data_IF_692528673043
#
_entry.id   IF_692528673043
#
_cell.length_a   1.000
_cell.length_b   1.000
_cell.length_c   1.000
_cell.angle_alpha   90.00
_cell.angle_beta   90.00
_cell.angle_gamma   90.00
#
_symmetry.space_group_name_H-M   'P 1'
#
loop_
_entity.id
_entity.type
_entity.pdbx_description
1 polymer ?
#
# COMPACT_ATOMS: atom_id res chain seq x y z
N UNK A 1 -15.20 1.27 19.36
CA UNK A 1 -14.27 2.05 19.31
C UNK A 1 -13.27 2.38 20.55
N UNK A 2 -12.04 2.13 20.51
CA UNK A 2 -11.19 2.18 22.13
C UNK A 2 -10.30 3.53 22.32
N UNK A 3 -9.50 3.32 23.51
CA UNK A 3 -9.47 4.66 23.95
C UNK A 3 -8.33 5.37 23.03
N UNK A 4 -8.67 7.17 22.70
CA UNK A 4 -7.61 7.79 21.66
C UNK A 4 -8.43 7.85 20.38
N UNK A 5 -9.00 6.92 19.91
CA UNK A 5 -9.68 6.89 18.67
C UNK A 5 -10.22 8.53 17.58
N UNK A 6 -9.79 8.80 16.58
CA UNK A 6 -10.15 9.87 16.07
C UNK A 6 -11.30 9.91 15.18
N UNK A 7 -12.00 10.23 14.85
CA UNK A 7 -13.17 10.25 13.83
C UNK A 7 -13.77 11.49 13.09
N UNK A 8 -13.29 11.39 11.78
CA UNK A 8 -13.72 12.96 11.40
C UNK A 8 -13.07 14.17 11.65
N UNK A 9 -11.79 13.52 11.38
CA UNK A 9 -10.67 14.77 11.52
C UNK A 9 -10.71 15.20 9.86
N UNK A 10 -10.12 16.48 9.83
CA UNK A 10 -9.70 16.87 8.60
C UNK A 10 -8.24 15.78 7.57
N UNK A 11 -8.73 15.86 6.55
CA UNK A 11 -8.22 15.02 5.47
C UNK A 11 -6.61 15.72 5.57
N UNK A 12 -5.73 15.16 4.87
CA UNK A 12 -4.62 16.33 4.08
C UNK A 12 -4.41 16.44 3.06
N UNK A 13 -5.31 17.51 2.80
CA UNK A 13 -5.80 18.29 1.28
C UNK A 13 -4.67 19.61 1.56
N UNK A 14 -4.11 19.85 0.63
CA UNK A 14 -3.39 21.32 0.57
C UNK A 14 -3.58 21.35 -1.14
N UNK A 15 -3.24 22.38 -1.39
CA UNK A 15 -3.14 23.34 -2.96
C UNK A 15 -1.53 24.05 -2.77
N UNK A 16 -0.86 23.89 -3.65
CA UNK A 16 0.34 24.79 -4.26
C UNK A 16 -0.04 26.42 -5.08
N UNK A 17 0.26 27.33 -4.10
CA UNK A 17 0.01 28.44 -4.84
C UNK A 17 1.55 28.86 -5.53
N UNK A 18 1.16 29.50 -6.63
CA UNK A 18 2.10 30.09 -7.46
C UNK A 18 3.31 30.82 -6.42
N UNK A 19 3.62 31.13 -5.46
CA UNK A 19 4.42 31.59 -4.37
C UNK A 19 5.26 30.24 -4.23
N UNK A 20 4.76 29.20 -3.68
CA UNK A 20 4.98 27.38 -3.40
C UNK A 20 4.46 27.46 -2.05
N UNK A 21 3.83 28.39 -1.25
CA UNK A 21 2.92 28.30 -0.03
C UNK A 21 2.24 27.19 0.00
N UNK A 22 1.66 26.35 0.74
CA UNK A 22 0.40 24.98 0.48
C UNK A 22 -0.71 25.88 1.16
N UNK A 23 -1.41 26.12 0.78
CA UNK A 23 -2.96 26.71 1.41
C UNK A 23 -3.93 24.85 0.96
N UNK A 24 -4.35 25.35 2.29
CA UNK A 24 -5.38 24.16 2.84
C UNK A 24 -6.51 23.93 1.78
N UNK A 25 -6.86 22.96 2.05
CA UNK A 25 -8.29 22.59 0.92
C UNK A 25 -9.09 22.16 2.02
N UNK A 26 -10.33 22.85 1.79
CA UNK A 26 -11.69 22.36 2.96
C UNK A 26 -12.05 20.55 2.71
N UNK A 27 -12.14 20.57 3.86
CA UNK A 27 -12.77 19.23 3.95
C UNK A 27 -14.20 18.62 4.14
N UNK A 28 -14.99 18.88 3.41
CA UNK A 28 -15.99 18.71 3.93
C UNK A 28 -17.42 17.37 3.20
N UNK A 29 -16.64 16.24 2.97
CA UNK A 29 -17.11 15.32 3.45
C UNK A 29 -17.25 14.41 4.75
N UNK A 30 -17.63 13.50 5.12
CA UNK A 30 -17.82 12.85 6.58
C UNK A 30 -17.29 11.60 6.56
N UNK A 31 -17.39 11.02 7.88
CA UNK A 31 -17.08 9.19 8.04
C UNK A 31 -18.25 9.05 8.12
N UNK A 32 -18.80 7.78 7.23
CA UNK A 32 -19.27 6.84 7.68
C UNK A 32 -19.39 5.39 8.22
N UNK A 33 -19.59 4.88 9.12
CA UNK A 33 -19.22 3.56 9.74
C UNK A 33 -20.29 2.85 9.38
N UNK A 34 -20.13 1.68 8.86
CA UNK A 34 -21.27 0.38 9.33
C UNK A 34 -21.44 -0.21 10.47
N UNK A 35 -22.20 -1.36 10.68
CA UNK A 35 -22.41 -1.85 11.57
C UNK A 35 -21.09 -3.02 12.08
N UNK A 36 -21.85 -3.15 13.37
CA UNK A 36 -20.18 -3.92 14.08
C UNK A 36 -18.54 -3.65 13.83
N UNK A 37 -18.54 -2.77 13.51
CA UNK A 37 -17.08 -2.07 13.07
C UNK A 37 -16.36 -1.97 14.80
N UNK A 38 -15.07 -2.57 14.75
CA UNK A 38 -14.22 -2.57 16.19
C UNK A 38 -13.35 -1.69 15.17
N UNK A 39 -12.81 -0.80 16.37
CA UNK A 39 -11.27 0.39 15.97
C UNK A 39 -10.45 0.41 17.21
N UNK A 40 -9.63 0.19 17.02
CA UNK A 40 -8.72 -0.06 17.98
C UNK A 40 -8.06 1.32 18.43
N UNK A 41 -6.90 1.69 19.41
CA UNK A 41 -6.43 2.66 20.18
C UNK A 41 -5.85 3.56 19.03
N UNK A 42 -6.23 4.63 19.54
CA UNK A 42 -5.27 5.79 18.74
C UNK A 42 -5.34 5.15 17.30
N UNK A 43 -6.05 4.64 16.75
CA UNK A 43 -6.43 4.94 15.02
C UNK A 43 -6.95 6.11 14.60
N UNK A 44 -6.61 6.37 13.49
CA UNK A 44 -7.34 8.02 12.98
C UNK A 44 -8.15 7.67 11.52
N UNK A 45 -9.63 7.95 11.64
CA UNK A 45 -10.06 8.15 10.23
C UNK A 45 -10.25 9.51 9.86
N UNK A 46 -9.76 10.31 8.59
CA UNK A 46 -10.12 11.10 8.54
C UNK A 46 -11.54 11.07 7.63
N UNK A 47 -12.13 12.29 7.58
CA UNK A 47 -13.48 12.74 6.73
C UNK A 47 -13.18 13.10 4.96
N UNK A 48 -13.80 12.49 4.53
CA UNK A 48 -13.71 12.76 3.27
C UNK A 48 -13.74 14.63 2.55
N UNK A 49 -12.98 14.85 1.46
CA UNK A 49 -12.70 16.00 1.11
C UNK A 49 -14.40 16.51 0.36
N UNK A 50 -14.84 15.79 -0.14
CA UNK A 50 -16.03 16.31 -0.51
C UNK A 50 -16.93 15.06 -0.30
N UNK A 51 -16.67 13.62 -0.94
CA UNK A 51 -17.76 12.39 -0.72
C UNK A 51 -17.44 11.79 0.65
N UNK A 52 -17.57 10.93 0.82
CA UNK A 52 -17.38 10.18 2.46
C UNK A 52 -16.41 9.36 2.13
N UNK A 53 -15.94 9.07 3.19
CA UNK A 53 -14.80 8.39 4.00
C UNK A 53 -15.55 7.01 4.49
N UNK A 54 -15.93 5.68 3.98
CA UNK A 54 -16.34 4.55 3.96
C UNK A 54 -15.97 3.53 4.81
N UNK A 55 -16.23 3.21 6.08
CA UNK A 55 -16.12 1.59 6.85
C UNK A 55 -16.90 0.96 6.70
N UNK A 56 -16.99 0.18 6.13
CA UNK A 56 -18.45 -1.20 5.95
C UNK A 56 -18.77 -2.01 6.93
N UNK A 57 -19.58 -2.91 7.01
CA UNK A 57 -19.86 -3.59 7.90
C UNK A 57 -18.60 -4.65 8.52
N UNK A 58 -18.74 -4.84 10.05
CA UNK A 58 -17.92 -6.31 10.47
C UNK A 58 -16.44 -5.67 10.81
N UNK A 59 -16.02 -4.87 9.97
CA UNK A 59 -14.20 -3.95 9.96
C UNK A 59 -14.04 -4.25 11.51
N UNK A 60 -13.11 -4.58 11.24
CA UNK A 60 -11.87 -4.58 12.73
C UNK A 60 -10.61 -4.20 12.02
N UNK A 61 -10.49 -2.68 12.55
CA UNK A 61 -9.27 -2.00 12.78
C UNK A 61 -8.25 -1.85 14.03
N UNK A 62 -7.37 -2.44 13.84
CA UNK A 62 -6.14 -2.49 15.10
C UNK A 62 -5.71 -0.76 15.40
N UNK A 63 -4.57 -1.27 16.27
CA UNK A 63 -4.28 -0.08 16.97
C UNK A 63 -3.17 0.86 16.02
N UNK A 64 -3.42 2.22 16.45
CA UNK A 64 -2.40 3.21 14.98
C UNK A 64 -2.53 3.15 13.85
N UNK A 65 -3.62 2.56 13.10
CA UNK A 65 -4.20 2.78 11.97
C UNK A 65 -4.32 4.32 11.58
N UNK A 66 -3.68 4.37 10.04
CA UNK A 66 -4.36 5.79 9.76
C UNK A 66 -5.35 5.40 8.04
N UNK A 67 -6.69 6.02 8.25
CA UNK A 67 -7.67 5.88 7.32
C UNK A 67 -7.72 6.98 6.85
N UNK A 68 -7.00 7.68 5.41
CA UNK A 68 -7.10 9.11 4.60
C UNK A 68 -8.57 9.36 4.46
N UNK A 69 -8.66 10.40 3.66
CA UNK A 69 -9.73 11.06 3.26
C UNK A 69 -10.06 9.93 1.91
N UNK A 70 -11.71 10.01 2.20
CA UNK A 70 -12.44 9.48 0.33
C UNK A 70 -11.58 7.71 0.42
N UNK A 71 -11.47 7.12 1.76
CA UNK A 71 -10.83 6.14 1.73
C UNK A 71 -12.24 5.07 1.48
N UNK A 72 -12.53 4.05 0.76
CA UNK A 72 -13.62 3.13 1.61
C UNK A 72 -13.00 1.17 1.44
N UNK A 73 -13.39 1.20 2.77
CA UNK A 73 -13.19 -0.43 3.19
C UNK A 73 -14.35 -1.40 2.99
N UNK A 74 -14.19 -2.55 2.24
CA UNK A 74 -15.40 -3.59 2.27
C UNK A 74 -15.65 -4.10 3.40
N UNK A 75 -16.65 -4.48 3.40
CA UNK A 75 -17.31 -5.38 4.60
C UNK A 75 -16.25 -6.23 4.94
N UNK A 76 -16.53 -6.85 6.61
CA UNK A 76 -15.38 -8.32 6.83
C UNK A 76 -13.93 -7.61 6.76
N UNK A 77 -13.78 -6.80 6.34
CA UNK A 77 -12.26 -6.43 5.91
C UNK A 77 -11.30 -6.23 7.38
N UNK A 78 -10.27 -6.30 7.50
CA UNK A 78 -9.74 -6.46 9.21
C UNK A 78 -8.30 -5.86 8.72
N UNK A 79 -7.48 -5.07 9.51
CA UNK A 79 -6.18 -4.37 9.28
C UNK A 79 -6.02 -4.60 10.48
N UNK A 80 -4.04 -4.64 10.60
CA UNK A 80 -3.76 -4.94 11.78
C UNK A 80 -2.73 -3.87 11.69
N UNK A 81 -2.13 -3.67 13.01
CA UNK A 81 -1.40 -2.58 13.70
C UNK A 81 -0.66 -1.70 12.93
N UNK A 82 -0.65 -0.12 12.84
CA UNK A 82 0.04 0.65 12.25
C UNK A 82 -0.14 0.39 11.00
N UNK A 83 -1.02 -0.19 10.18
CA UNK A 83 -0.98 -0.13 8.72
C UNK A 83 -1.69 1.48 7.79
N UNK A 84 -1.18 1.78 7.27
CA UNK A 84 -1.65 3.06 6.69
C UNK A 84 -2.58 2.66 5.28
N UNK A 85 -3.70 3.70 5.11
CA UNK A 85 -4.28 4.02 4.11
C UNK A 85 -4.23 4.79 3.27
N UNK A 86 -3.88 4.91 1.92
CA UNK A 86 -3.73 6.48 1.75
C UNK A 86 -4.85 6.99 0.80
N UNK A 87 -5.19 8.57 0.89
CA UNK A 87 -6.72 8.95 0.31
C UNK A 87 -6.99 8.40 -0.90
N UNK A 88 -8.06 8.35 -0.77
CA UNK A 88 -8.97 7.83 -2.24
C UNK A 88 -8.86 6.04 -2.56
N UNK A 89 -8.31 5.53 -1.60
CA UNK A 89 -7.75 3.88 -1.95
C UNK A 89 -9.05 3.49 -1.68
N UNK A 90 -9.62 2.14 -2.34
CA UNK A 90 -10.67 1.51 -2.43
C UNK A 90 -10.21 -0.06 -1.77
N UNK A 91 -10.41 -0.64 -0.86
CA UNK A 91 -10.32 -1.76 -0.51
C UNK A 91 -11.47 -2.73 -0.38
N UNK A 92 -11.53 -3.68 -0.85
CA UNK A 92 -12.58 -4.81 -1.20
C UNK A 92 -12.92 -5.62 0.31
N UNK A 93 -13.78 -6.14 0.54
CA UNK A 93 -14.33 -7.29 1.24
C UNK A 93 -13.84 -8.15 1.85
N UNK A 94 -13.65 -8.45 2.93
CA UNK A 94 -12.52 -9.99 3.33
C UNK A 94 -11.55 -10.18 3.11
N UNK A 95 -10.85 -8.62 3.07
CA UNK A 95 -9.30 -8.72 2.80
C UNK A 95 -8.60 -8.55 4.62
N UNK A 96 -7.46 -8.90 4.23
CA UNK A 96 -6.69 -9.14 5.35
C UNK A 96 -5.32 -8.20 4.92
N UNK A 97 -4.91 -7.23 5.64
CA UNK A 97 -4.22 -5.88 5.88
C UNK A 97 -2.92 -6.19 6.92
N UNK A 98 -1.77 -6.66 6.79
CA UNK A 98 -1.04 -7.47 7.61
C UNK A 98 -0.18 -5.83 8.12
N UNK A 99 0.50 -5.74 8.91
CA UNK A 99 0.75 -4.84 10.62
C UNK A 99 2.36 -3.89 9.38
N UNK A 100 1.41 -2.71 9.89
CA UNK A 100 2.51 -1.56 8.89
C UNK A 100 2.60 -1.80 7.19
N UNK A 101 1.58 -2.46 6.97
CA UNK A 101 1.30 -2.03 5.51
C UNK A 101 0.56 -1.10 4.65
N UNK A 102 1.66 -0.37 3.82
CA UNK A 102 1.39 0.69 3.44
C UNK A 102 0.41 0.44 1.75
N UNK A 103 -0.70 1.20 1.96
CA UNK A 103 -1.53 1.34 0.78
C UNK A 103 -1.70 2.80 0.10
N UNK A 104 -1.14 2.69 -1.47
CA UNK A 104 -0.94 4.05 -2.04
C UNK A 104 -2.12 4.63 -2.45
N UNK A 105 -2.66 6.06 -2.13
CA UNK A 105 -3.72 6.46 -3.25
C UNK A 105 -4.02 6.30 -4.27
N UNK A 106 -5.26 6.48 -4.16
CA UNK A 106 -6.32 5.95 -5.59
C UNK A 106 -6.24 4.50 -6.16
N UNK A 107 -5.67 3.78 -5.14
CA UNK A 107 -5.53 2.29 -5.63
C UNK A 107 -7.33 1.34 -5.44
N UNK A 108 -7.18 0.63 -6.32
CA UNK A 108 -8.27 -0.74 -5.88
C UNK A 108 -7.42 -1.98 -5.62
N UNK A 109 -8.29 -2.18 -4.65
CA UNK A 109 -7.62 -3.75 -4.04
C UNK A 109 -9.06 -4.48 -4.25
N UNK A 110 -9.16 -5.70 -4.63
CA UNK A 110 -10.53 -6.77 -5.05
C UNK A 110 -10.69 -7.40 -3.72
N UNK A 111 -12.20 -7.96 -3.59
CA UNK A 111 -11.91 -8.95 -2.52
C UNK A 111 -11.26 -10.05 -2.42
N UNK A 112 -11.22 -10.34 -1.20
CA UNK A 112 -10.62 -11.33 -0.21
C UNK A 112 -8.87 -11.44 -0.58
N UNK A 113 -8.59 -10.53 -0.18
CA UNK A 113 -7.05 -10.12 -0.82
C UNK A 113 -6.49 -9.98 0.53
N UNK A 114 -4.97 -10.81 1.01
CA UNK A 114 -4.28 -10.90 1.73
C UNK A 114 -3.04 -9.90 1.57
N UNK A 115 -2.87 -8.91 2.16
CA UNK A 115 -1.12 -8.12 2.19
C UNK A 115 -0.49 -8.55 3.45
N UNK A 116 0.25 -8.73 3.03
CA UNK A 116 1.81 -9.48 4.39
C UNK A 116 1.74 -8.43 5.06
N UNK A 117 2.25 -8.29 6.13
CA UNK A 117 2.96 -7.14 6.70
C UNK A 117 4.46 -6.67 5.90
N UNK A 118 4.71 -5.26 5.86
CA UNK A 118 5.61 -4.13 5.80
C UNK A 118 5.43 -4.34 4.33
N UNK A 119 4.14 -4.44 3.75
CA UNK A 119 4.25 -4.66 2.15
C UNK A 119 4.05 -3.25 2.10
N UNK A 120 4.56 -2.41 0.97
CA UNK A 120 4.04 -1.49 -0.02
C UNK A 120 2.98 -1.87 -1.08
N UNK A 121 2.14 -1.24 -1.38
CA UNK A 121 0.65 -1.48 -2.49
C UNK A 121 1.35 -0.48 -3.21
N UNK A 122 1.87 -0.65 -4.06
CA UNK A 122 1.97 0.81 -4.86
C UNK A 122 1.38 1.02 -6.62
N UNK A 123 0.38 -0.35 -6.63
CA UNK A 123 -0.26 -0.84 -7.61
C UNK A 123 -1.96 -1.12 -7.51
N UNK A 124 -3.28 -1.23 -7.81
CA UNK A 124 -4.01 -1.73 -7.63
C UNK A 124 -3.99 -3.51 -8.13
N UNK A 125 -4.48 -4.26 -6.78
CA UNK A 125 -4.80 -5.66 -7.26
C UNK A 125 -6.21 -6.01 -7.49
N UNK A 126 -6.11 -6.70 -8.61
CA UNK A 126 -7.49 -6.99 -9.37
C UNK A 126 -7.93 -8.19 -9.16
N UNK A 127 -7.10 -9.18 -8.69
CA UNK A 127 -7.00 -10.24 -8.49
C UNK A 127 -6.85 -11.00 -6.66
N UNK A 128 -8.33 -12.14 -6.40
CA UNK A 128 -7.82 -12.54 -4.81
C UNK A 128 -6.42 -13.45 -4.83
N UNK A 129 -5.70 -13.16 -3.40
CA UNK A 129 -4.58 -13.81 -3.55
C UNK A 129 -3.88 -13.61 -2.33
N UNK A 130 -2.47 -13.81 -2.19
CA UNK A 130 -1.95 -13.08 -0.79
C UNK A 130 -0.87 -12.38 -1.66
N UNK A 131 -0.20 -11.43 -1.33
CA UNK A 131 0.26 -10.43 -1.64
C UNK A 131 1.86 -9.97 -0.63
N UNK A 132 2.82 -10.17 -0.82
CA UNK A 132 4.22 -9.94 -0.35
C UNK A 132 5.01 -9.00 -0.97
N UNK A 133 5.23 -7.79 -0.74
CA UNK A 133 6.08 -6.70 -0.94
C UNK A 133 7.15 -6.48 -0.27
N UNK A 134 7.32 -7.26 1.22
CA UNK A 134 8.86 -7.15 1.47
C UNK A 134 10.25 -7.86 1.20
N UNK A 135 11.11 -7.29 1.55
CA UNK A 135 12.56 -8.38 1.55
C UNK A 135 12.61 -9.24 2.49
N UNK A 136 13.16 -10.58 1.84
CA UNK A 136 13.35 -11.66 3.19
C UNK A 136 14.40 -11.07 4.32
N UNK A 137 14.41 -11.25 5.46
CA UNK A 137 15.20 -11.23 6.41
C UNK A 137 17.01 -11.82 6.33
N UNK A 138 17.64 -11.22 6.66
CA UNK A 138 19.06 -11.51 5.90
C UNK A 138 20.12 -11.04 7.17
N UNK A 139 21.32 -11.57 7.46
CA UNK A 139 22.38 -11.28 8.42
C UNK A 139 22.86 -9.89 7.37
N UNK A 140 23.08 -9.36 8.71
CA UNK A 140 23.50 -7.77 8.04
C UNK A 140 24.83 -7.35 6.93
N UNK A 141 25.60 -8.66 7.23
CA UNK A 141 26.82 -9.04 5.81
C UNK A 141 26.23 -9.29 4.44
N UNK A 142 25.38 -10.26 4.23
CA UNK A 142 24.72 -10.82 3.66
C UNK A 142 23.56 -9.83 2.92
N UNK A 143 23.22 -8.70 3.53
CA UNK A 143 22.19 -8.10 3.24
C UNK A 143 23.08 -6.55 2.39
N UNK A 144 23.93 -6.30 2.98
CA UNK A 144 24.82 -5.27 2.44
C UNK A 144 25.25 -5.52 1.07
N UNK A 145 25.80 -6.75 1.03
CA UNK A 145 26.31 -7.21 -0.38
C UNK A 145 25.30 -7.80 -1.42
N UNK A 146 23.82 -7.97 -0.87
CA UNK A 146 22.62 -8.36 -2.00
C UNK A 146 22.43 -6.68 -2.67
N UNK A 147 22.23 -5.57 -1.44
CA UNK A 147 21.99 -4.27 -1.55
C UNK A 147 23.34 -3.56 -2.60
N UNK A 148 24.58 -3.80 -2.04
CA UNK A 148 25.80 -3.84 -3.31
C UNK A 148 25.39 -4.04 -5.09
N UNK A 149 24.35 -5.45 -4.81
CA UNK A 149 24.15 -5.90 -5.84
C UNK A 149 22.98 -5.09 -6.91
N UNK A 150 21.76 -4.98 -5.88
CA UNK A 150 20.78 -3.95 -6.51
C UNK A 150 20.92 -3.06 -7.45
N UNK A 151 22.39 -1.86 -6.72
CA UNK A 151 22.37 -0.92 -7.43
C UNK A 151 23.33 -0.85 -8.87
N UNK A 152 23.72 -1.75 -9.17
CA UNK A 152 24.11 -2.51 -10.54
C UNK A 152 23.12 -3.28 -10.93
N UNK A 153 22.21 -3.39 -10.89
CA UNK A 153 21.10 -4.76 -11.74
C UNK A 153 21.02 -4.08 -12.90
N UNK A 154 20.83 -2.75 -13.68
CA UNK A 154 20.92 -2.55 -14.82
C UNK A 154 22.25 -2.90 -15.85
N UNK A 155 23.20 -2.47 -15.02
CA UNK A 155 24.66 -3.09 -15.71
C UNK A 155 24.90 -4.74 -15.79
N UNK A 156 24.30 -5.29 -14.44
CA UNK A 156 24.35 -6.59 -15.00
C UNK A 156 23.67 -7.39 -16.13
N UNK A 157 22.51 -6.68 -16.37
CA UNK A 157 21.25 -7.04 -16.81
C UNK A 157 21.95 -6.68 -18.38
N UNK A 158 22.22 -5.43 -18.64
CA UNK A 158 22.90 -5.76 -19.92
C UNK A 158 24.20 -6.08 -20.17
N UNK A 159 24.96 -6.36 -19.14
CA UNK A 159 25.86 -7.69 -19.16
C UNK A 159 25.71 -9.48 -19.70
N UNK A 160 24.67 -9.91 -18.93
CA UNK A 160 23.71 -10.73 -19.50
C UNK A 160 23.41 -11.39 -20.67
N UNK A 161 22.63 -10.04 -21.22
CA UNK A 161 22.28 -9.78 -22.94
C UNK A 161 23.34 -9.56 -23.85
N UNK A 162 24.59 -9.19 -23.64
CA UNK A 162 25.74 -8.91 -24.64
C UNK A 162 26.21 -10.88 -24.74
N UNK A 163 26.19 -11.40 -23.70
CA UNK A 163 26.85 -12.50 -23.45
C UNK A 163 25.56 -13.45 -24.29
N UNK A 164 24.59 -13.31 -24.21
CA UNK A 164 23.61 -14.15 -24.65
C UNK A 164 23.41 -14.42 -26.11
N UNK A 165 23.61 -12.53 -26.50
CA UNK A 165 24.13 -12.33 -27.92
C UNK A 165 25.50 -13.11 -28.25
N UNK A 166 26.23 -13.10 -27.90
CA UNK A 166 27.61 -13.63 -28.16
C UNK A 166 27.31 -14.81 -28.23
N UNK A 167 26.68 -16.02 -27.28
CA UNK A 167 26.74 -17.24 -27.68
C UNK A 167 25.66 -17.65 -28.57
N UNK A 168 24.39 -17.09 -29.15
CA UNK A 168 23.84 -17.04 -30.48
C UNK A 168 24.88 -17.08 -31.75
N UNK A 169 25.89 -16.93 -31.97
CA UNK A 169 26.72 -16.70 -32.70
C UNK A 169 26.66 -18.07 -33.67
N UNK A 170 27.31 -17.84 -35.21
CA UNK A 170 26.58 -18.95 -35.66
C UNK A 170 28.18 -20.26 -35.16
N UNK A 171 27.06 -21.52 -35.24
CA UNK A 171 27.76 -22.98 -34.95
C UNK A 171 28.63 -22.92 -36.26
N UNK A 172 30.02 -22.69 -36.20
CA UNK A 172 30.69 -23.02 -37.27
C UNK A 172 31.40 -24.41 -37.55
N UNK A 173 30.00 -25.27 -37.24
CA UNK A 173 30.11 -26.76 -37.63
C UNK A 173 29.80 -27.29 -38.95
N UNK A 174 30.37 -26.99 -39.95
CA UNK A 174 30.18 -27.33 -41.12
C UNK A 174 31.05 -26.69 -42.12
N UNK A 175 32.22 -27.93 -41.70
CA UNK A 175 33.34 -28.57 -43.36
C UNK A 175 34.64 -29.42 -42.61
N UNK A 176 34.86 -30.74 -42.22
CA UNK A 176 34.86 -31.62 -41.80
C UNK A 176 34.82 -33.13 -43.06
#
# INVERSE_FOLDING_TARGET
LHSGVVIGADGFGFAREKSGAWVKIPQAGRVVLGNDVEIGANTTVDRGALDDTVIGDGVKLDNLIQIAHNVRVGEHTIMAGCAGVAGSARIGARCMIGGQAGISGHLSIADDVVVSAWTLVAKSITKPGVYTGNLPLQTHGDWVKNFSHLRHLDALARRVRQLEQNSDGPDDRSQG
#
